data_IF_400364192884
#
_entry.id   IF_400364192884
#
_cell.length_a   1.000
_cell.length_b   1.000
_cell.length_c   1.000
_cell.angle_alpha   90.00
_cell.angle_beta   90.00
_cell.angle_gamma   90.00
#
_symmetry.space_group_name_H-M   'P 1'
#
loop_
_entity.id
_entity.type
_entity.pdbx_description
1 polymer ?
#
# COMPACT_ATOMS: atom_id res chain seq x y z
N UNK A 1 23.17 -8.12 -12.02
CA UNK A 1 22.42 -7.53 -10.54
C UNK A 1 21.58 -6.15 -11.78
N UNK A 2 20.35 -5.75 -11.82
CA UNK A 2 20.03 -4.91 -12.62
C UNK A 2 19.87 -3.53 -11.77
N UNK A 3 19.91 -2.66 -11.65
CA UNK A 3 19.43 -1.14 -11.36
C UNK A 3 18.31 -0.69 -11.67
N UNK A 4 17.02 -0.77 -11.43
CA UNK A 4 16.06 0.19 -11.84
C UNK A 4 16.02 1.42 -10.31
N UNK A 5 14.61 2.61 -11.36
CA UNK A 5 14.38 3.33 -11.09
C UNK A 5 13.07 3.58 -10.45
N UNK A 6 13.11 4.57 -9.19
CA UNK A 6 11.36 4.25 -8.64
C UNK A 6 11.91 5.94 -8.27
N UNK A 7 10.22 6.58 -8.18
CA UNK A 7 10.40 7.88 -8.07
C UNK A 7 9.09 7.82 -7.44
N UNK A 8 9.19 8.35 -5.81
CA UNK A 8 7.92 8.57 -4.84
C UNK A 8 7.86 9.67 -4.55
N UNK A 9 6.49 9.87 -4.98
CA UNK A 9 5.80 11.36 -5.41
C UNK A 9 5.01 11.61 -3.82
N UNK A 10 5.28 12.52 -3.32
CA UNK A 10 4.49 13.21 -1.99
C UNK A 10 4.66 14.34 -2.10
N UNK A 11 3.22 15.49 -1.54
CA UNK A 11 3.51 16.97 -1.23
C UNK A 11 4.06 17.55 -0.40
N UNK A 12 4.99 16.86 0.71
CA UNK A 12 6.46 17.01 1.30
C UNK A 12 7.87 16.24 1.12
N UNK A 13 8.30 16.88 1.29
CA UNK A 13 9.65 16.38 1.62
C UNK A 13 9.60 15.11 2.79
N UNK A 14 9.84 13.67 2.15
CA UNK A 14 9.62 12.75 3.53
C UNK A 14 11.08 11.40 2.98
N UNK A 15 11.03 10.90 4.15
CA UNK A 15 11.94 10.33 3.93
C UNK A 15 11.50 8.73 3.64
N UNK A 16 11.80 7.95 2.38
CA UNK A 16 11.06 6.62 1.58
C UNK A 16 11.63 5.50 2.37
N UNK A 17 11.44 4.43 3.13
CA UNK A 17 11.56 3.42 3.34
C UNK A 17 11.14 2.36 2.57
N UNK A 18 11.97 1.17 2.02
CA UNK A 18 11.90 0.04 1.42
C UNK A 18 12.09 -1.39 1.94
N UNK A 19 11.13 -1.34 2.45
CA UNK A 19 11.29 -2.63 3.34
C UNK A 19 12.17 -2.91 4.83
N UNK A 20 11.55 -1.26 5.08
CA UNK A 20 11.97 -0.68 6.33
C UNK A 20 13.21 0.13 6.54
N UNK A 21 14.10 0.16 5.25
CA UNK A 21 15.30 0.46 4.99
C UNK A 21 15.22 1.75 4.32
N UNK A 22 15.67 3.11 5.01
CA UNK A 22 15.75 4.59 4.04
C UNK A 22 16.40 4.49 3.01
N UNK A 23 15.82 4.50 1.32
CA UNK A 23 16.64 4.33 0.36
C UNK A 23 16.44 6.05 -0.33
N UNK A 24 15.99 6.90 0.56
CA UNK A 24 15.88 8.07 -0.39
C UNK A 24 14.77 9.11 0.22
N UNK A 25 14.79 10.27 -0.42
CA UNK A 25 13.41 10.94 0.00
C UNK A 25 12.69 11.26 -1.58
N UNK A 26 10.87 11.64 -0.74
CA UNK A 26 10.05 11.85 -1.96
C UNK A 26 10.22 12.74 -2.82
N UNK A 27 9.90 12.66 -4.24
CA UNK A 27 10.16 13.25 -5.15
C UNK A 27 11.68 13.49 -5.56
N UNK A 28 12.37 12.18 -5.69
CA UNK A 28 13.39 11.87 -6.07
C UNK A 28 13.82 10.75 -6.15
N UNK A 29 14.37 10.65 -7.34
CA UNK A 29 15.00 9.49 -8.01
C UNK A 29 15.56 8.44 -6.92
N UNK A 30 14.81 7.00 -6.89
CA UNK A 30 15.26 6.25 -6.12
C UNK A 30 16.14 5.29 -7.13
N UNK A 31 17.83 4.97 -6.43
CA UNK A 31 18.17 3.89 -7.57
C UNK A 31 17.80 2.19 -6.51
N UNK A 32 17.61 0.93 -6.68
CA UNK A 32 17.14 -0.03 -6.17
C UNK A 32 17.14 -1.32 -6.86
N UNK A 33 17.82 -1.98 -6.60
CA UNK A 33 17.83 -2.93 -7.46
C UNK A 33 16.49 -3.87 -7.70
N UNK A 34 16.77 -4.60 -8.66
CA UNK A 34 15.28 -5.35 -9.45
C UNK A 34 15.09 -6.24 -7.80
N UNK A 35 14.03 -6.00 -7.40
CA UNK A 35 13.06 -6.53 -6.22
C UNK A 35 11.65 -6.57 -5.97
N UNK A 36 11.19 -6.99 -4.96
CA UNK A 36 9.97 -6.95 -4.49
C UNK A 36 9.90 -6.24 -3.48
N UNK A 37 9.92 -4.47 -3.34
CA UNK A 37 9.63 -3.85 -2.09
C UNK A 37 8.47 -3.34 -1.36
N UNK A 38 8.42 -3.42 -0.31
CA UNK A 38 7.56 -2.37 0.86
C UNK A 38 7.77 -1.37 0.62
N UNK A 39 6.75 -0.70 -0.01
CA UNK A 39 7.43 1.10 -0.16
C UNK A 39 6.27 1.68 1.14
N UNK A 40 7.08 2.17 1.88
CA UNK A 40 6.49 3.37 3.15
C UNK A 40 7.25 4.96 3.10
N UNK A 41 6.63 5.48 3.76
CA UNK A 41 7.42 6.64 4.28
C UNK A 41 7.57 6.49 5.70
N UNK A 42 8.70 7.61 6.16
CA UNK A 42 8.68 7.70 7.68
C UNK A 42 7.95 8.83 8.16
N UNK A 43 7.30 8.16 9.35
CA UNK A 43 6.50 9.36 9.93
C UNK A 43 4.87 8.70 9.91
N UNK A 44 3.91 9.47 10.10
CA UNK A 44 2.49 9.11 9.87
C UNK A 44 1.91 10.20 9.36
N UNK A 45 0.55 10.16 8.86
CA UNK A 45 -0.52 11.08 7.77
C UNK A 45 0.09 11.36 6.72
N UNK A 46 -0.16 10.40 5.83
CA UNK A 46 0.01 10.32 4.87
C UNK A 46 -1.27 8.39 4.31
N UNK A 47 -1.58 8.58 3.58
CA UNK A 47 -2.27 7.38 2.89
C UNK A 47 -1.81 7.11 1.47
N UNK A 48 -1.35 5.47 0.96
CA UNK A 48 -1.62 4.36 1.81
C UNK A 48 -0.26 4.36 3.35
N UNK A 49 -0.65 3.66 4.01
CA UNK A 49 0.69 3.43 4.53
C UNK A 49 1.82 2.85 4.18
N UNK A 50 1.36 1.99 3.37
CA UNK A 50 2.71 1.01 3.06
C UNK A 50 2.11 0.88 0.80
N UNK A 51 3.07 0.63 0.50
CA UNK A 51 2.43 0.38 -1.36
C UNK A 51 3.50 -1.05 -1.63
N UNK A 52 2.96 -2.46 -1.39
CA UNK A 52 3.75 -3.15 -2.11
C UNK A 52 4.13 -3.34 -3.89
N UNK A 53 5.00 -3.31 -4.24
CA UNK A 53 5.83 -3.28 -5.60
C UNK A 53 6.89 -4.07 -6.35
N UNK A 54 6.54 -4.24 -7.33
CA UNK A 54 7.42 -5.55 -7.69
C UNK A 54 8.69 -4.40 -9.14
N UNK A 55 9.56 -3.84 -8.56
CA UNK A 55 10.36 -3.45 -8.96
C UNK A 55 11.56 -3.75 -10.15
N UNK A 56 10.91 -3.39 -11.83
CA UNK A 56 11.41 -4.47 -12.47
C UNK A 56 11.00 -3.39 -14.26
N UNK A 57 11.80 -3.84 -14.81
CA UNK A 57 12.00 -3.10 -16.20
C UNK A 57 11.37 -1.57 -16.51
N UNK A 58 12.42 -1.00 -15.28
CA UNK A 58 12.43 0.93 -15.16
C UNK A 58 13.88 0.95 -15.41
N UNK A 59 13.63 2.51 -15.70
CA UNK A 59 15.09 2.70 -16.28
C UNK A 59 14.98 4.47 -16.14
N UNK A 60 16.23 5.18 -16.12
CA UNK A 60 16.66 6.51 -15.77
C UNK A 60 15.67 7.48 -16.32
N UNK A 61 15.20 6.95 -17.84
CA UNK A 61 13.80 7.86 -18.81
C UNK A 61 12.27 7.15 -18.79
N UNK A 62 12.30 6.29 -17.69
CA UNK A 62 11.06 5.43 -17.36
C UNK A 62 11.09 4.68 -16.23
N UNK A 63 11.03 5.40 -14.94
CA UNK A 63 11.06 5.09 -13.66
C UNK A 63 9.63 4.52 -13.22
N UNK A 64 9.57 3.92 -12.14
CA UNK A 64 8.16 3.29 -11.95
C UNK A 64 8.09 4.62 -10.93
N UNK A 65 6.63 5.04 -11.20
CA UNK A 65 5.93 5.97 -10.23
C UNK A 65 5.58 5.52 -9.29
N UNK A 66 4.90 5.96 -8.13
CA UNK A 66 4.25 5.74 -7.13
C UNK A 66 3.49 7.06 -6.48
N UNK A 67 2.96 7.28 -5.60
CA UNK A 67 1.89 8.17 -4.81
C UNK A 67 1.53 8.03 -3.88
N UNK A 68 1.87 9.22 -2.65
CA UNK A 68 1.09 9.23 -2.14
C UNK A 68 0.92 10.39 -1.19
N UNK A 69 -0.85 10.13 -0.47
CA UNK A 69 -1.44 11.77 -0.21
C UNK A 69 -1.32 11.70 1.19
N UNK A 70 -1.32 12.96 1.55
CA UNK A 70 -1.45 13.52 2.94
C UNK A 70 -2.92 12.89 3.50
N UNK A 71 -2.83 12.27 4.50
CA UNK A 71 -4.16 12.32 5.34
C UNK A 71 -4.58 13.59 5.43
N UNK A 72 -4.38 14.76 6.16
CA UNK A 72 -4.46 15.94 6.13
C UNK A 72 -5.69 16.40 5.24
N UNK A 73 -7.08 16.39 5.98
CA UNK A 73 -8.18 16.61 5.13
C UNK A 73 -8.87 15.92 4.03
N UNK A 74 -9.44 14.45 4.32
CA UNK A 74 -10.38 14.27 3.40
C UNK A 74 -9.89 13.60 2.30
N UNK A 75 -9.97 12.34 2.73
CA UNK A 75 -10.98 11.01 2.36
C UNK A 75 -10.00 9.66 3.26
N UNK A 76 -11.76 9.23 3.76
CA UNK A 76 -11.58 8.01 4.07
C UNK A 76 -11.58 7.02 3.78
N UNK A 77 -10.07 6.63 3.52
CA UNK A 77 -9.80 5.27 2.30
C UNK A 77 -9.98 3.95 3.05
N UNK A 78 -10.74 4.02 3.22
CA UNK A 78 -11.57 2.00 3.72
C UNK A 78 -10.70 1.25 2.72
N UNK A 79 -10.00 0.72 3.15
CA UNK A 79 -9.68 -0.81 2.26
C UNK A 79 -10.67 -1.19 1.76
N UNK A 80 -11.16 -1.68 0.37
CA UNK A 80 -12.20 -2.98 0.31
C UNK A 80 -11.26 -3.99 0.38
N UNK A 81 -10.51 -4.80 1.20
CA UNK A 81 -9.58 -6.16 1.04
C UNK A 81 -10.66 -6.58 2.47
N UNK A 82 -11.46 -7.47 2.35
CA UNK A 82 -11.83 -8.70 3.26
C UNK A 82 -13.54 -8.98 1.93
N UNK A 83 -12.92 -9.92 1.09
CA UNK A 83 -13.72 -10.98 1.21
C UNK A 83 -13.34 -11.79 2.03
N UNK A 84 -14.41 -12.89 3.17
CA UNK A 84 -14.31 -14.10 3.45
C UNK A 84 -15.45 -14.36 3.81
N UNK A 85 -16.02 -15.49 2.95
CA UNK A 85 -17.64 -15.75 4.00
C UNK A 85 -17.88 -16.99 3.02
N UNK A 86 -17.37 -17.74 2.02
CA UNK A 86 -17.57 -19.55 2.15
C UNK A 86 -16.95 -20.61 2.38
N UNK A 87 -17.06 -21.53 2.90
CA UNK A 87 -18.37 -22.13 3.48
C UNK A 87 -19.32 -22.08 4.66
N UNK A 88 -19.90 -22.64 5.41
CA UNK A 88 -20.53 -23.28 6.14
C UNK A 88 -21.81 -23.19 6.34
N UNK A 89 -22.27 -25.03 5.93
CA UNK A 89 -23.76 -25.22 6.19
C UNK A 89 -23.77 -25.69 7.97
N UNK A 90 -24.96 -24.90 8.38
CA UNK A 90 -25.35 -25.39 9.58
C UNK A 90 -26.68 -25.50 9.71
N UNK A 91 -27.99 -26.26 9.33
CA UNK A 91 -28.97 -26.89 9.84
C UNK A 91 -28.74 -26.79 11.35
N UNK A 92 -29.48 -26.03 11.48
CA UNK A 92 -31.15 -26.78 12.84
C UNK A 92 -32.53 -25.95 12.78
N UNK A 93 -33.23 -26.66 12.39
CA UNK A 93 -34.89 -26.66 12.73
C UNK A 93 -35.16 -26.69 14.38
N UNK A 94 -36.02 -25.88 14.31
CA UNK A 94 -36.53 -25.70 16.59
C UNK A 94 -37.30 -24.85 16.38
N UNK A 95 -38.87 -25.36 15.97
CA UNK A 95 -40.23 -24.90 17.20
C UNK A 95 -40.19 -24.03 17.91
N UNK A 96 -41.24 -22.99 17.95
CA UNK A 96 -42.83 -23.24 19.31
C UNK A 96 -42.73 -21.65 19.46
N UNK A 97 -43.94 -21.24 19.35
CA UNK A 97 -45.10 -20.31 20.38
C UNK A 97 -45.16 -19.27 21.13
N UNK A 98 -45.75 -18.36 20.65
CA UNK A 98 -46.37 -17.82 21.27
C UNK A 98 -47.16 -16.31 21.40
N UNK A 99 -48.44 -16.07 20.50
CA UNK A 99 -49.93 -15.35 21.04
C UNK A 99 -49.72 -13.86 21.53
N UNK A 100 -50.34 -13.35 20.66
CA UNK A 100 -51.17 -12.42 20.56
C UNK A 100 -52.73 -12.62 19.27
#
# INVERSE_FOLDING_TARGET
>A
MAIEYLLVTFPEPRAVLADGNGVGFTNHTLMLPTDEYLISLAGTGYQPPNQDIALSGTSLVKPMVISFTSTGTGVNATPPSASPGGPSARRSEGKKKKNA
#
